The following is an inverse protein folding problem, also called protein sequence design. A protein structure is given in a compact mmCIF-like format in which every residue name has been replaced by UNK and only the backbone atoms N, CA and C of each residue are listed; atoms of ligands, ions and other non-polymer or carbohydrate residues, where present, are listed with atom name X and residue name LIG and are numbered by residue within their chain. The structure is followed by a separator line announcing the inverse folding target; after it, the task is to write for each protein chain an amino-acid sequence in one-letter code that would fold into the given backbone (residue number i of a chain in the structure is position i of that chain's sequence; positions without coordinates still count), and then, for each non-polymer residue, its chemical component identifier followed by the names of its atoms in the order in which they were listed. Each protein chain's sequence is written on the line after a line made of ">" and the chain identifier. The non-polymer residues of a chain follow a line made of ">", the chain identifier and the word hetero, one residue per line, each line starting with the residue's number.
data_IF_115970371091
#
_entry.id   IF_115970371091
#
_cell.length_a   1.000
_cell.length_b   1.000
_cell.length_c   1.000
_cell.angle_alpha   90.00
_cell.angle_beta   90.00
_cell.angle_gamma   90.00
#
_symmetry.space_group_name_H-M   'P 1'
#
loop_
_entity.id
_entity.type
_entity.pdbx_description
1 polymer ?
#
# COMPACT_ATOMS: atom_id res chain seq x y z
N UNK A 1 -38.90 -5.27 -21.23
CA UNK A 1 -37.93 -5.57 -21.02
C UNK A 1 -36.76 -4.37 -21.10
N UNK A 2 -36.53 -3.67 -20.29
CA UNK A 2 -36.16 -2.29 -20.02
C UNK A 2 -34.29 -3.31 -19.33
N UNK A 3 -33.71 -2.84 -19.98
CA UNK A 3 -32.10 -2.98 -19.28
C UNK A 3 -31.95 -2.03 -18.50
N UNK A 4 -31.98 -2.05 -17.12
CA UNK A 4 -31.83 -1.32 -16.27
C UNK A 4 -30.45 -0.99 -16.00
N UNK A 5 -29.40 -1.43 -16.40
CA UNK A 5 -27.86 -1.44 -16.16
C UNK A 5 -27.04 -0.79 -17.03
N UNK A 6 -27.95 -0.13 -18.24
CA UNK A 6 -27.06 1.03 -18.83
C UNK A 6 -26.81 1.99 -17.94
N UNK A 7 -25.14 2.17 -18.49
CA UNK A 7 -24.87 3.51 -17.42
C UNK A 7 -25.11 4.70 -18.07
N UNK A 8 -25.85 5.58 -17.11
CA UNK A 8 -26.17 6.46 -17.52
C UNK A 8 -25.27 7.41 -18.87
N UNK A 9 -26.06 8.48 -19.78
CA UNK A 9 -25.46 9.31 -20.62
C UNK A 9 -24.52 10.11 -20.39
N UNK A 10 -24.34 10.51 -18.78
CA UNK A 10 -23.87 11.79 -18.11
C UNK A 10 -22.78 10.51 -17.55
N UNK A 11 -22.49 9.60 -16.77
CA UNK A 11 -21.49 8.67 -16.78
C UNK A 11 -20.67 8.26 -17.70
N UNK A 12 -21.44 8.17 -18.79
CA UNK A 12 -20.36 7.97 -19.76
C UNK A 12 -19.45 9.38 -20.02
N UNK A 13 -19.79 10.38 -20.43
CA UNK A 13 -19.47 11.60 -20.70
C UNK A 13 -18.44 11.51 -19.44
N UNK A 14 -18.78 11.64 -18.47
CA UNK A 14 -17.37 11.57 -17.25
C UNK A 14 -16.43 10.90 -17.29
N UNK A 15 -16.84 9.40 -17.70
CA UNK A 15 -15.28 8.22 -17.82
C UNK A 15 -14.88 9.23 -18.97
N UNK A 16 -15.71 9.31 -20.13
CA UNK A 16 -14.57 10.02 -21.51
C UNK A 16 -13.90 10.65 -21.40
N UNK A 17 -14.53 11.68 -20.32
CA UNK A 17 -13.71 13.11 -19.94
C UNK A 17 -12.84 13.13 -19.43
N UNK A 18 -13.00 11.90 -17.84
CA UNK A 18 -11.43 11.33 -17.05
C UNK A 18 -10.49 10.49 -17.93
N UNK A 19 -10.84 10.12 -19.23
CA UNK A 19 -9.92 9.39 -20.19
C UNK A 19 -9.41 9.85 -21.02
N UNK A 20 -10.18 10.91 -21.74
CA UNK A 20 -9.72 11.91 -22.90
C UNK A 20 -8.35 12.55 -21.68
N UNK A 21 -9.01 13.33 -20.40
CA UNK A 21 -7.78 14.08 -19.99
C UNK A 21 -6.56 13.56 -19.16
N UNK A 22 -6.89 12.25 -19.00
CA UNK A 22 -5.74 11.03 -18.73
C UNK A 22 -4.54 10.76 -19.64
N UNK A 23 -5.19 10.67 -20.84
CA UNK A 23 -4.42 10.80 -21.89
C UNK A 23 -3.39 12.28 -22.46
N UNK A 24 -4.49 12.84 -22.31
CA UNK A 24 -3.78 14.25 -22.59
C UNK A 24 -3.03 14.76 -21.33
N UNK A 25 -2.86 14.35 -20.67
CA UNK A 25 -1.89 14.19 -19.21
C UNK A 25 -0.41 13.45 -19.91
N UNK A 26 -1.12 12.16 -20.29
CA UNK A 26 0.37 11.08 -20.66
C UNK A 26 0.94 11.73 -21.45
N UNK A 27 0.33 12.12 -22.70
CA UNK A 27 1.05 12.92 -23.74
C UNK A 27 1.89 14.02 -23.29
N UNK A 28 1.05 14.80 -22.81
CA UNK A 28 2.02 15.71 -21.99
C UNK A 28 2.60 15.77 -21.31
N UNK A 29 3.29 14.61 -20.75
CA UNK A 29 4.44 14.17 -20.12
C UNK A 29 5.63 12.99 -20.87
N UNK A 30 4.93 13.00 -21.88
CA UNK A 30 5.59 12.07 -23.21
C UNK A 30 6.58 12.83 -24.16
N UNK A 31 5.94 13.96 -24.15
CA UNK A 31 6.33 15.13 -25.16
C UNK A 31 8.03 15.85 -24.84
N UNK A 32 8.34 15.53 -22.99
CA UNK A 32 9.74 16.15 -22.76
C UNK A 32 10.88 14.98 -22.49
N UNK A 33 10.41 13.43 -23.19
CA UNK A 33 11.35 12.16 -22.78
C UNK A 33 12.11 11.95 -24.28
N UNK A 34 11.32 12.94 -25.40
CA UNK A 34 12.23 12.40 -26.77
C UNK A 34 12.82 14.13 -27.29
N UNK A 35 13.06 14.74 -26.95
CA UNK A 35 13.01 16.41 -27.34
C UNK A 35 14.27 16.24 -26.54
N UNK A 36 15.47 15.27 -26.14
CA UNK A 36 17.32 15.72 -25.77
C UNK A 36 17.63 15.80 -27.17
N UNK A 37 17.55 17.16 -27.86
CA UNK A 37 18.26 17.37 -28.97
C UNK A 37 19.40 16.69 -29.39
N UNK A 38 19.35 15.69 -30.56
CA UNK A 38 20.46 15.11 -31.22
C UNK A 38 20.64 16.56 -32.33
N UNK A 39 21.70 17.04 -31.80
CA UNK A 39 22.36 18.30 -32.98
C UNK A 39 22.68 17.00 -34.09
N UNK A 40 22.30 16.99 -35.20
CA UNK A 40 23.31 16.02 -36.30
C UNK A 40 24.05 17.13 -37.12
N UNK A 41 24.91 17.84 -36.37
CA UNK A 41 26.31 18.57 -36.69
C UNK A 41 26.95 18.29 -35.22
N UNK A 42 26.68 18.02 -33.85
CA UNK A 42 27.35 17.76 -33.29
C UNK A 42 28.26 16.77 -33.40
N UNK A 43 29.58 16.60 -33.97
CA UNK A 43 30.76 15.89 -33.97
C UNK A 43 31.34 15.47 -33.00
N UNK A 44 30.91 13.33 -32.95
CA UNK A 44 31.35 13.20 -31.76
C UNK A 44 32.85 13.10 -31.10
N UNK A 45 33.67 14.23 -32.06
CA UNK A 45 34.83 14.15 -31.61
C UNK A 45 35.38 15.29 -30.93
N UNK A 46 34.61 15.95 -30.79
CA UNK A 46 34.40 17.13 -29.84
C UNK A 46 34.41 16.75 -28.38
N UNK A 47 35.61 15.89 -27.62
CA UNK A 47 36.23 16.03 -26.44
C UNK A 47 37.04 17.48 -27.04
N UNK A 48 36.86 18.36 -25.50
CA UNK A 48 37.61 19.68 -25.31
C UNK A 48 38.96 19.07 -25.54
N UNK A 49 39.83 19.28 -26.36
CA UNK A 49 41.13 19.51 -26.01
C UNK A 49 41.06 20.53 -25.34
N UNK A 50 41.14 20.35 -24.31
CA UNK A 50 41.87 21.26 -23.27
C UNK A 50 43.14 21.57 -23.66
N UNK A 51 43.27 22.23 -24.57
CA UNK A 51 45.07 22.47 -25.28
C UNK A 51 45.76 23.23 -24.04
N UNK A 52 46.31 23.03 -23.60
CA UNK A 52 47.27 23.40 -22.65
C UNK A 52 48.11 24.25 -23.40
N UNK A 53 47.97 25.67 -23.66
CA UNK A 53 48.57 26.34 -23.91
C UNK A 53 49.89 26.93 -22.81
N UNK A 54 50.73 25.92 -23.38
CA UNK A 54 51.93 26.39 -22.71
C UNK A 54 53.07 27.54 -23.13
N UNK A 55 52.95 28.95 -21.96
CA UNK A 55 53.76 29.98 -22.54
C UNK A 55 54.95 29.88 -23.28
N UNK A 56 55.05 29.96 -24.48
CA UNK A 56 56.66 30.16 -24.81
C UNK A 56 57.96 30.02 -24.07
N UNK A 57 58.59 28.77 -23.57
CA UNK A 57 60.00 28.95 -23.33
C UNK A 57 60.60 28.74 -24.46
N UNK A 58 61.09 29.79 -25.06
CA UNK A 58 62.12 30.35 -26.27
C UNK A 58 63.86 29.98 -24.74
N UNK A 59 64.59 29.40 -24.96
CA UNK A 59 65.72 29.25 -24.47
C UNK A 59 66.38 28.34 -24.74
N UNK A 60 66.96 28.47 -25.63
CA UNK A 60 67.88 27.04 -26.15
C UNK A 60 68.85 26.33 -25.29
N UNK A 61 69.60 25.04 -25.65
CA UNK A 61 70.46 24.33 -25.29
C UNK A 61 70.83 23.10 -26.73
N UNK A 62 71.36 23.69 -27.55
CA UNK A 62 72.30 22.27 -27.83
C UNK A 62 73.17 21.57 -27.03
N UNK A 63 72.85 20.42 -26.53
CA UNK A 63 73.35 19.69 -25.47
C UNK A 63 72.32 18.08 -25.80
N UNK A 64 73.15 17.43 -26.18
CA UNK A 64 72.97 16.12 -26.50
C UNK A 64 72.75 15.16 -25.53
N UNK A 65 71.71 14.78 -24.89
CA UNK A 65 71.42 13.77 -23.89
C UNK A 65 70.51 12.96 -24.19
N UNK A 66 70.64 11.74 -24.10
CA UNK A 66 69.78 10.76 -24.29
C UNK A 66 68.93 10.62 -23.44
N UNK A 67 67.58 11.33 -23.52
CA UNK A 67 66.61 11.47 -23.01
C UNK A 67 65.72 10.22 -23.04
N UNK A 68 64.98 9.10 -22.35
CA UNK A 68 65.09 8.27 -22.28
C UNK A 68 63.44 8.20 -22.80
N UNK A 69 63.01 7.25 -24.26
CA UNK A 69 62.02 6.97 -24.67
C UNK A 69 60.86 6.72 -23.77
N UNK A 70 61.09 6.36 -22.08
CA UNK A 70 60.03 6.12 -21.01
C UNK A 70 59.44 7.62 -20.78
N UNK A 71 60.33 9.07 -20.83
CA UNK A 71 59.96 9.71 -20.32
C UNK A 71 58.75 10.33 -21.32
N UNK A 72 58.00 9.88 -22.09
CA UNK A 72 57.00 10.02 -23.18
C UNK A 72 56.23 8.75 -23.20
N UNK A 73 56.61 8.02 -22.59
CA UNK A 73 55.31 6.79 -22.16
C UNK A 73 54.89 7.14 -20.68
N UNK A 74 55.50 7.99 -19.97
CA UNK A 74 54.69 8.15 -18.74
C UNK A 74 53.74 9.89 -18.66
N UNK A 75 53.99 10.55 -19.83
CA UNK A 75 53.00 11.52 -20.02
C UNK A 75 51.89 10.76 -20.60
N UNK A 76 51.70 9.77 -21.57
CA UNK A 76 50.62 9.55 -22.01
C UNK A 76 50.41 8.83 -21.27
N UNK A 77 50.69 7.88 -20.43
CA UNK A 77 50.17 7.12 -19.57
C UNK A 77 49.12 7.92 -18.24
N UNK A 78 49.73 9.48 -18.10
CA UNK A 78 49.20 9.76 -17.07
C UNK A 78 48.03 10.70 -17.92
N UNK A 79 48.06 11.15 -19.38
CA UNK A 79 46.85 11.64 -19.68
C UNK A 79 45.87 10.47 -20.05
N UNK A 80 45.89 9.41 -20.25
CA UNK A 80 45.04 8.30 -20.41
C UNK A 80 44.49 8.16 -19.01
N UNK A 81 45.26 7.62 -17.54
CA UNK A 81 44.96 7.89 -16.55
C UNK A 81 44.07 9.23 -16.04
N UNK A 82 44.37 10.25 -16.02
CA UNK A 82 43.31 11.47 -15.87
C UNK A 82 42.31 11.42 -17.00
N UNK A 83 42.13 11.11 -18.08
CA UNK A 83 40.86 11.01 -18.47
C UNK A 83 39.88 9.85 -18.33
N UNK A 84 40.68 8.18 -17.61
CA UNK A 84 39.92 7.81 -16.94
C UNK A 84 39.21 7.83 -15.56
N UNK A 85 39.90 8.40 -14.97
CA UNK A 85 39.30 9.01 -13.67
C UNK A 85 38.68 10.32 -13.89
N UNK A 86 38.94 11.23 -14.53
CA UNK A 86 37.77 11.99 -14.83
C UNK A 86 36.24 11.59 -15.17
N UNK A 87 36.73 10.28 -16.24
CA UNK A 87 35.18 9.72 -16.58
C UNK A 87 34.72 8.96 -15.59
N UNK A 88 35.17 8.27 -14.53
CA UNK A 88 34.56 7.61 -13.62
C UNK A 88 34.14 8.41 -12.49
N UNK A 89 34.37 9.71 -12.29
CA UNK A 89 33.72 10.80 -11.19
C UNK A 89 32.73 11.45 -12.15
N UNK A 90 32.35 11.50 -12.97
CA UNK A 90 30.99 12.09 -13.67
C UNK A 90 29.68 10.82 -13.76
N UNK A 91 30.35 10.16 -13.96
CA UNK A 91 29.12 8.99 -13.80
C UNK A 91 28.69 8.52 -12.44
N UNK A 92 29.48 8.70 -11.10
CA UNK A 92 29.27 8.75 -10.24
C UNK A 92 28.16 9.94 -9.69
N UNK A 93 28.37 11.14 -10.18
CA UNK A 93 27.85 11.90 -9.92
C UNK A 93 26.30 12.43 -10.32
N UNK A 94 26.17 11.47 -11.64
CA UNK A 94 25.17 11.27 -12.65
C UNK A 94 24.27 10.42 -11.81
N UNK A 95 24.59 9.53 -11.32
CA UNK A 95 23.39 8.34 -10.20
C UNK A 95 23.31 9.21 -9.71
N UNK A 96 24.13 9.69 -8.53
CA UNK A 96 23.26 9.97 -7.37
C UNK A 96 22.24 11.65 -7.69
N UNK A 97 22.40 12.25 -8.80
CA UNK A 97 21.36 13.35 -9.25
C UNK A 97 20.56 13.11 -9.67
N UNK A 98 20.61 11.44 -10.45
CA UNK A 98 18.97 10.81 -11.05
C UNK A 98 18.34 10.25 -9.66
N UNK A 99 18.91 9.45 -8.47
CA UNK A 99 18.48 9.22 -7.22
C UNK A 99 17.96 10.28 -6.45
N UNK A 100 18.36 11.29 -6.21
CA UNK A 100 18.01 12.62 -5.70
C UNK A 100 16.69 12.72 -5.83
N UNK A 101 16.30 13.08 -7.91
CA UNK A 101 15.23 13.50 -8.14
C UNK A 101 14.31 12.41 -8.31
N UNK A 102 14.37 10.98 -8.24
CA UNK A 102 13.61 9.94 -7.90
C UNK A 102 12.68 9.97 -6.68
N UNK A 103 13.65 10.42 -5.52
CA UNK A 103 13.11 10.72 -4.08
C UNK A 103 12.21 12.15 -3.71
N UNK A 104 12.57 13.31 -4.72
CA UNK A 104 11.54 13.87 -4.38
C UNK A 104 10.08 13.50 -5.36
N UNK A 105 10.62 13.15 -6.15
CA UNK A 105 9.11 12.79 -6.62
C UNK A 105 8.01 11.57 -6.16
N UNK A 106 8.90 10.76 -5.15
CA UNK A 106 8.28 10.01 -4.36
C UNK A 106 7.74 10.84 -3.35
N UNK A 107 8.50 11.28 -2.21
CA UNK A 107 7.72 12.51 -1.25
C UNK A 107 7.00 13.17 -1.79
N UNK A 108 7.10 14.33 -3.14
CA UNK A 108 6.30 15.18 -3.75
C UNK A 108 4.24 14.34 -4.12
N UNK A 109 4.60 12.78 -4.51
CA UNK A 109 3.63 12.08 -4.54
C UNK A 109 2.78 11.48 -3.17
N UNK A 110 3.88 11.62 -1.97
CA UNK A 110 3.10 11.35 -0.82
C UNK A 110 3.03 12.47 -0.38
N UNK A 111 3.15 13.84 -0.36
CA UNK A 111 3.19 14.90 0.38
C UNK A 111 1.48 15.04 -0.20
N UNK A 112 1.21 14.99 -1.45
CA UNK A 112 -0.76 14.81 -2.01
C UNK A 112 -1.07 14.03 -0.83
N UNK A 113 -0.50 12.69 -1.35
CA UNK A 113 -2.02 11.96 -0.22
C UNK A 113 -2.36 12.12 1.03
N UNK A 114 -0.60 12.41 1.83
CA UNK A 114 -1.19 13.12 2.77
C UNK A 114 -1.99 14.44 3.02
N UNK A 115 -2.15 15.43 2.33
CA UNK A 115 -2.74 16.21 2.31
C UNK A 115 -3.97 15.80 2.27
N UNK A 116 -4.77 14.94 1.05
CA UNK A 116 -5.67 14.01 0.78
C UNK A 116 -7.04 13.87 2.28
N UNK A 117 -5.63 12.62 2.25
CA UNK A 117 -5.79 11.94 3.85
C UNK A 117 -6.50 13.28 5.40
N UNK A 118 -5.38 14.39 4.88
CA UNK A 118 -5.79 15.12 6.11
C UNK A 118 -6.74 15.75 6.06
N UNK A 119 -7.74 16.00 4.83
CA UNK A 119 -8.66 16.69 4.71
C UNK A 119 -9.63 15.71 4.87
N UNK A 120 -9.93 14.10 4.08
CA UNK A 120 -10.80 13.35 4.86
C UNK A 120 -11.03 13.08 6.05
N UNK A 121 -9.82 13.09 7.10
CA UNK A 121 -9.85 12.95 8.51
C UNK A 121 -10.86 14.38 9.07
N UNK A 122 -10.47 15.38 8.44
CA UNK A 122 -10.90 16.55 9.32
C UNK A 122 -12.54 16.68 8.65
N UNK A 123 -12.83 16.11 7.71
CA UNK A 123 -14.18 16.33 6.88
C UNK A 123 -14.70 15.08 8.08
N UNK A 124 -14.51 13.77 8.41
CA UNK A 124 -14.95 12.91 9.33
C UNK A 124 -14.98 13.40 10.77
N UNK A 125 -13.80 14.12 10.98
CA UNK A 125 -13.80 14.88 12.11
C UNK A 125 -15.35 15.70 12.58
N UNK A 126 -15.27 17.01 11.78
CA UNK A 126 -16.71 17.31 11.42
C UNK A 126 -17.64 16.72 11.69
N UNK A 127 -18.25 15.79 10.53
CA UNK A 127 -19.52 14.76 10.44
C UNK A 127 -19.38 14.52 11.92
N UNK A 128 -18.88 13.95 12.31
CA UNK A 128 -18.93 13.01 13.63
C UNK A 128 -19.12 14.02 15.25
N UNK A 129 -18.55 15.11 15.01
CA UNK A 129 -18.91 16.42 16.00
C UNK A 129 -20.84 17.19 15.98
N UNK A 130 -20.51 17.28 14.81
CA UNK A 130 -22.12 17.66 13.75
C UNK A 130 -22.90 16.76 14.54
N UNK A 131 -22.63 15.52 14.20
CA UNK A 131 -23.83 14.23 14.62
C UNK A 131 -24.14 14.18 16.23
N UNK A 132 -22.44 14.46 16.64
CA UNK A 132 -22.69 14.25 18.39
C UNK A 132 -23.32 15.77 18.99
N UNK A 133 -23.45 16.58 18.51
CA UNK A 133 -24.38 17.87 18.77
C UNK A 133 -25.89 17.45 18.21
N UNK A 134 -26.01 16.81 17.27
CA UNK A 134 -27.92 16.59 17.03
C UNK A 134 -27.85 15.49 18.29
N UNK A 135 -27.04 14.49 18.44
CA UNK A 135 -27.79 13.58 19.64
C UNK A 135 -27.54 14.02 20.89
N UNK A 136 -26.96 14.75 21.53
CA UNK A 136 -26.89 15.60 22.68
C UNK A 136 -27.89 16.35 22.82
N UNK A 137 -28.73 17.29 22.31
CA UNK A 137 -29.85 17.86 21.57
C UNK A 137 -31.23 17.13 21.34
N UNK A 138 -30.96 15.63 21.05
CA UNK A 138 -32.40 14.83 20.93
C UNK A 138 -32.61 14.75 19.67
N UNK A 139 -32.32 15.18 18.48
CA UNK A 139 -32.56 15.25 17.42
C UNK A 139 -31.95 14.11 16.27
N UNK A 140 -31.04 13.36 16.91
CA UNK A 140 -30.16 12.04 16.29
C UNK A 140 -30.45 11.15 17.16
N UNK A 141 -30.82 9.46 16.86
CA UNK A 141 -30.30 8.45 18.01
C UNK A 141 -28.78 8.72 18.41
N UNK A 142 -28.21 8.21 19.36
CA UNK A 142 -27.54 7.76 19.90
C UNK A 142 -26.24 6.98 19.19
N UNK A 143 -27.13 5.67 18.46
CA UNK A 143 -25.78 5.16 17.56
C UNK A 143 -25.93 5.42 16.10
N UNK A 144 -26.56 6.57 16.08
CA UNK A 144 -26.24 7.59 14.61
C UNK A 144 -24.34 7.88 14.29
N UNK A 145 -23.54 8.31 15.96
CA UNK A 145 -22.78 8.12 16.06
C UNK A 145 -21.39 7.00 15.56
N UNK A 146 -21.63 6.12 15.24
CA UNK A 146 -21.13 4.69 15.09
C UNK A 146 -19.91 4.63 13.90
N UNK A 147 -21.04 4.99 12.64
CA UNK A 147 -20.23 4.41 11.31
C UNK A 147 -19.44 5.95 11.38
N UNK A 148 -19.72 6.98 11.90
CA UNK A 148 -18.61 8.25 11.65
C UNK A 148 -17.56 7.65 13.06
N UNK A 149 -17.50 7.01 13.36
CA UNK A 149 -16.41 7.07 14.71
C UNK A 149 -15.49 6.13 13.54
N UNK A 150 -16.20 4.85 13.16
CA UNK A 150 -15.42 3.79 12.45
C UNK A 150 -14.62 4.53 11.04
N UNK A 151 -15.14 5.58 10.36
CA UNK A 151 -15.10 6.28 9.10
C UNK A 151 -13.95 7.39 10.09
N UNK A 152 -14.18 7.85 11.00
CA UNK A 152 -12.59 8.66 11.78
C UNK A 152 -11.58 7.77 12.02
N UNK A 153 -11.59 6.72 12.68
CA UNK A 153 -11.15 5.67 12.64
C UNK A 153 -9.79 5.26 12.00
N UNK A 154 -10.54 4.47 10.47
CA UNK A 154 -10.18 4.03 9.21
C UNK A 154 -9.38 5.96 8.60
N UNK A 155 -9.58 7.12 8.89
CA UNK A 155 -9.03 8.09 8.10
C UNK A 155 -7.80 8.01 8.99
N UNK A 156 -7.49 7.86 10.39
CA UNK A 156 -6.40 8.49 11.33
C UNK A 156 -5.45 6.93 11.20
N UNK A 157 -5.70 5.55 10.47
CA UNK A 157 -5.06 4.84 10.27
C UNK A 157 -4.63 5.02 9.23
N UNK A 158 -5.21 5.49 8.26
CA UNK A 158 -4.60 5.70 6.58
C UNK A 158 -3.44 7.05 7.05
N UNK A 159 -4.08 7.99 7.57
CA UNK A 159 -3.09 9.41 7.58
C UNK A 159 -2.06 8.79 8.08
N UNK A 160 -1.40 7.80 9.49
CA UNK A 160 -0.92 7.43 9.77
C UNK A 160 0.12 6.78 9.21
N UNK A 161 -0.33 5.75 8.05
CA UNK A 161 0.64 5.04 7.67
C UNK A 161 1.42 6.01 6.46
N UNK A 162 0.25 6.43 5.94
CA UNK A 162 1.56 7.36 4.98
C UNK A 162 2.24 8.23 5.20
N UNK A 163 2.11 9.11 6.81
CA UNK A 163 3.44 9.63 7.05
C UNK A 163 4.65 9.05 7.12
N UNK A 164 4.16 7.57 7.62
CA UNK A 164 5.51 6.51 7.78
C UNK A 164 6.03 6.27 6.65
N UNK A 165 5.07 6.36 5.40
CA UNK A 165 5.86 5.84 4.61
C UNK A 165 6.52 7.16 3.90
N UNK A 166 5.93 8.09 4.08
CA UNK A 166 7.19 9.37 3.89
C UNK A 166 8.31 9.51 4.70
N UNK A 167 8.49 9.08 5.93
CA UNK A 167 9.35 9.32 6.58
C UNK A 167 10.49 7.64 6.16
N UNK A 168 10.03 6.49 5.47
CA UNK A 168 10.94 5.64 5.32
C UNK A 168 11.03 5.97 4.09
N UNK A 169 10.95 6.71 3.11
CA UNK A 169 10.90 7.17 1.49
C UNK A 169 12.42 7.97 2.01
N UNK A 170 12.25 9.13 3.07
CA UNK A 170 13.20 10.15 3.25
C UNK A 170 14.77 9.09 3.97
N UNK A 171 14.63 8.50 4.44
CA UNK A 171 15.04 7.34 5.40
C UNK A 171 16.23 6.51 4.01
N UNK A 172 15.08 6.12 3.49
CA UNK A 172 15.74 4.63 2.55
C UNK A 172 15.91 5.37 1.24
N UNK A 173 15.56 6.35 0.97
CA UNK A 173 15.53 6.81 -0.31
C UNK A 173 15.11 6.02 -1.54
N UNK A 174 13.94 4.98 -1.40
CA UNK A 174 12.95 4.22 -1.95
C UNK A 174 11.68 4.32 -1.27
N UNK A 175 10.73 3.39 -2.53
CA UNK A 175 9.51 2.84 -1.95
C UNK A 175 9.52 2.47 -0.75
N UNK A 176 8.80 2.73 0.12
CA UNK A 176 8.47 1.61 1.25
C UNK A 176 7.86 0.51 0.91
N UNK A 177 8.98 -0.81 1.72
CA UNK A 177 8.70 -2.08 1.53
C UNK A 177 7.79 -2.48 2.94
N UNK A 178 7.19 -3.30 2.58
CA UNK A 178 5.97 -4.12 3.39
C UNK A 178 5.90 -5.07 3.59
N UNK A 179 6.71 -6.60 3.07
CA UNK A 179 7.09 -7.41 3.27
C UNK A 179 7.63 -7.16 4.66
N UNK A 180 7.48 -8.70 5.38
CA UNK A 180 7.65 -9.22 6.78
C UNK A 180 8.87 -9.32 6.51
N UNK A 181 9.55 -9.77 5.32
CA UNK A 181 11.03 -9.41 5.77
C UNK A 181 11.97 -8.55 4.87
N UNK A 182 11.21 -7.20 5.06
CA UNK A 182 12.22 -6.01 4.76
C UNK A 182 12.83 -6.04 6.02
N UNK A 183 14.65 -5.49 5.25
CA UNK A 183 15.72 -4.90 6.31
C UNK A 183 14.88 -4.00 7.02
N UNK A 184 15.38 -4.03 8.34
CA UNK A 184 15.79 -2.53 9.35
C UNK A 184 16.09 -1.46 8.71
N UNK A 185 15.81 -0.26 8.38
CA UNK A 185 16.28 0.62 7.67
C UNK A 185 16.80 1.69 8.75
N UNK A 186 17.98 2.08 8.88
CA UNK A 186 18.71 2.92 9.31
C UNK A 186 18.51 2.76 11.16
N UNK A 187 18.37 1.80 11.72
CA UNK A 187 18.02 1.51 12.95
C UNK A 187 16.71 1.23 13.28
N UNK A 188 15.79 1.64 12.12
CA UNK A 188 14.31 1.67 12.31
C UNK A 188 13.17 0.39 12.10
N UNK A 189 12.41 0.21 12.59
CA UNK A 189 11.67 -1.05 12.03
C UNK A 189 10.29 -0.25 11.35
N UNK A 190 10.48 -0.05 10.12
CA UNK A 190 9.13 0.04 9.83
C UNK A 190 8.23 -0.49 9.61
N UNK A 191 8.47 -1.69 9.06
CA UNK A 191 6.96 -2.83 8.99
C UNK A 191 6.69 -3.16 10.76
N UNK A 192 7.41 -3.22 11.72
CA UNK A 192 6.14 -3.35 13.22
C UNK A 192 6.18 -1.99 13.22
N UNK A 193 6.82 -1.52 12.72
CA UNK A 193 5.89 0.55 13.43
C UNK A 193 4.10 0.41 12.78
N UNK A 194 4.07 -0.06 11.48
CA UNK A 194 2.71 0.12 10.63
C UNK A 194 1.52 -1.28 11.25
N UNK A 195 2.77 -2.58 11.46
CA UNK A 195 1.72 -3.12 11.66
C UNK A 195 0.96 -2.36 13.37
N UNK A 196 2.01 -2.05 14.10
CA UNK A 196 1.58 -1.35 15.63
C UNK A 196 0.31 -0.15 15.47
N UNK A 197 0.65 0.68 14.64
CA UNK A 197 -0.36 1.72 13.99
C UNK A 197 -1.59 1.12 13.43
N UNK A 198 -2.15 -0.27 12.77
CA UNK A 198 -3.03 -1.07 12.25
C UNK A 198 -3.38 -1.38 13.48
N UNK A 199 -2.99 -2.40 14.32
CA UNK A 199 -3.45 -3.13 15.10
C UNK A 199 -4.19 -2.13 16.12
N UNK A 200 -3.51 -0.58 16.13
CA UNK A 200 -4.51 -0.05 17.72
C UNK A 200 -5.67 0.64 16.58
N UNK A 201 -5.37 0.49 15.31
CA UNK A 201 -6.48 1.19 14.62
C UNK A 201 -8.07 -0.20 14.82
N UNK A 202 -7.71 -1.24 14.22
CA UNK A 202 -8.40 -2.45 14.37
C UNK A 202 -8.62 -2.84 15.71
N UNK A 203 -7.94 -2.61 16.71
CA UNK A 203 -8.22 -2.48 18.16
C UNK A 203 -9.61 -1.63 18.10
N UNK A 204 -9.62 -0.48 18.19
CA UNK A 204 -10.51 0.95 17.96
C UNK A 204 -12.24 0.28 17.12
N UNK A 205 -11.64 -0.64 15.92
CA UNK A 205 -12.31 -0.50 15.11
C UNK A 205 -13.35 -2.05 15.94
N UNK A 206 -13.11 -3.00 16.57
CA UNK A 206 -13.54 -3.55 17.41
C UNK A 206 -14.49 -3.41 18.60
N UNK A 207 -13.94 -2.45 18.85
CA UNK A 207 -14.94 -1.53 19.85
C UNK A 207 -16.03 -1.48 19.87
N UNK A 208 -16.02 -0.54 18.33
CA UNK A 208 -17.22 -0.35 17.62
C UNK A 208 -18.15 -1.02 17.53
N UNK A 209 -17.61 -2.28 16.02
CA UNK A 209 -18.07 -3.19 16.46
C UNK A 209 -18.88 -3.87 17.16
N UNK A 210 -18.90 -4.30 18.55
CA UNK A 210 -18.96 -4.51 19.70
C UNK A 210 -20.05 -4.18 20.34
N UNK A 211 -20.10 -2.08 20.51
CA UNK A 211 -20.91 -1.56 20.98
C UNK A 211 -22.01 -1.49 19.83
N UNK A 212 -21.91 -1.63 18.42
CA UNK A 212 -23.31 -2.22 17.47
C UNK A 212 -23.58 -3.50 17.66
N UNK A 213 -22.96 -4.46 17.98
CA UNK A 213 -23.48 -5.66 18.38
C UNK A 213 -24.10 -5.41 19.27
N UNK A 214 -24.19 -4.62 20.29
CA UNK A 214 -24.68 -4.85 22.34
C UNK A 214 -26.24 -3.79 21.99
N UNK A 215 -26.06 -3.03 20.49
CA UNK A 215 -26.69 -2.04 20.00
C UNK A 215 -27.57 -3.25 19.58
N UNK A 216 -27.57 -4.00 18.64
CA UNK A 216 -28.43 -4.39 17.91
C UNK A 216 -29.47 -5.91 18.62
N UNK A 217 -28.45 -7.04 19.37
CA UNK A 217 -29.09 -7.24 20.55
C UNK A 217 -30.20 -6.90 21.47
N UNK A 218 -30.04 -5.54 21.87
CA UNK A 218 -30.75 -4.80 22.56
C UNK A 218 -32.19 -4.94 21.78
N UNK A 219 -31.96 -4.05 20.20
CA UNK A 219 -33.13 -3.83 19.58
C UNK A 219 -34.04 -5.26 19.15
N UNK A 220 -33.29 -5.98 19.19
CA UNK A 220 -33.97 -7.54 19.34
C UNK A 220 -34.63 -7.90 19.96
N UNK A 221 -34.25 -7.92 21.03
CA UNK A 221 -34.55 -7.99 22.76
C UNK A 221 -35.71 -7.81 22.98
N UNK A 222 -35.72 -6.25 22.36
CA UNK A 222 -36.84 -5.42 22.51
C UNK A 222 -37.85 -5.41 20.97
N UNK A 223 -37.84 -6.54 20.36
CA UNK A 223 -38.80 -7.00 19.33
C UNK A 223 -38.45 -5.32 18.28
N UNK A 224 -37.37 -4.78 18.05
CA UNK A 224 -37.66 -3.20 17.70
C UNK A 224 -36.81 -3.65 15.86
N UNK A 225 -36.12 -4.62 15.88
CA UNK A 225 -35.15 -5.33 14.90
C UNK A 225 -35.27 -6.94 14.98
N UNK A 226 -35.69 -7.37 13.42
CA UNK A 226 -35.33 -8.56 13.15
C UNK A 226 -33.96 -9.36 13.80
N UNK A 227 -34.64 -10.41 14.32
CA UNK A 227 -33.57 -11.56 14.76
C UNK A 227 -32.22 -12.06 14.52
N UNK A 228 -31.95 -11.92 12.76
CA UNK A 228 -30.93 -11.70 12.24
C UNK A 228 -30.51 -10.68 11.87
N UNK A 229 -30.43 -9.89 12.47
CA UNK A 229 -29.56 -8.43 12.51
C UNK A 229 -28.52 -8.71 13.61
N UNK A 230 -28.30 -9.13 14.84
CA UNK A 230 -28.11 -9.13 15.25
C UNK A 230 -26.95 -10.53 15.58
N UNK A 231 -27.46 -11.45 14.75
CA UNK A 231 -26.55 -12.44 14.43
C UNK A 231 -25.22 -11.88 13.03
N UNK A 232 -25.55 -10.90 12.08
CA UNK A 232 -25.60 -9.94 11.26
C UNK A 232 -23.99 -9.15 12.14
N UNK A 233 -24.41 -8.62 12.80
CA UNK A 233 -23.34 -7.86 13.78
C UNK A 233 -22.71 -8.55 14.26
N UNK A 234 -23.05 -9.91 15.14
CA UNK A 234 -21.78 -10.75 15.21
C UNK A 234 -21.35 -10.76 14.49
N UNK A 235 -21.21 -11.64 13.19
CA UNK A 235 -20.37 -12.03 11.90
C UNK A 235 -19.03 -10.71 12.08
N UNK A 236 -19.49 -9.57 11.72
CA UNK A 236 -18.91 -8.92 11.39
C UNK A 236 -17.66 -8.01 13.04
N UNK A 237 -18.42 -8.39 14.23
CA UNK A 237 -17.65 -8.74 15.24
C UNK A 237 -16.40 -9.73 15.08
N UNK A 238 -16.89 -10.58 14.81
CA UNK A 238 -15.87 -11.87 15.00
C UNK A 238 -14.59 -11.79 13.79
N UNK A 239 -15.25 -11.11 12.84
CA UNK A 239 -14.40 -10.82 11.55
C UNK A 239 -13.56 -9.64 12.28
N UNK A 240 -13.89 -8.83 12.70
CA UNK A 240 -12.63 -7.58 12.96
C UNK A 240 -11.91 -8.32 14.35
N UNK A 241 -12.39 -9.14 14.78
CA UNK A 241 -11.40 -10.18 16.05
C UNK A 241 -10.23 -10.87 15.32
N UNK A 242 -10.93 -11.65 14.15
CA UNK A 242 -9.91 -12.69 12.97
C UNK A 242 -8.47 -11.57 12.26
N UNK A 243 -8.66 -10.50 12.28
CA UNK A 243 -8.15 -9.21 11.95
C UNK A 243 -7.12 -8.85 12.75
N UNK A 244 -7.50 -8.70 14.29
CA UNK A 244 -6.76 -8.28 15.31
C UNK A 244 -5.47 -9.55 15.18
N UNK A 245 -6.26 -10.99 15.25
CA UNK A 245 -4.94 -11.94 15.34
C UNK A 245 -4.00 -11.84 14.19
N UNK A 246 -4.24 -11.87 13.02
CA UNK A 246 -3.73 -11.67 11.84
C UNK A 246 -2.52 -10.79 11.95
N UNK A 247 -2.94 -9.63 12.33
CA UNK A 247 -1.75 -7.93 12.53
C UNK A 247 -1.08 -8.39 13.75
N UNK A 248 -1.51 -9.15 14.66
CA UNK A 248 -0.56 -9.79 16.61
C UNK A 248 0.44 -11.37 15.73
N UNK A 249 -0.19 -11.76 14.75
CA UNK A 249 0.62 -12.93 14.47
C UNK A 249 1.69 -12.33 13.31
N UNK A 250 1.46 -11.49 11.97
CA UNK A 250 2.37 -11.03 11.42
C UNK A 250 3.32 -10.30 12.46
N UNK A 251 3.19 -9.63 13.50
CA UNK A 251 4.15 -9.04 13.93
C UNK A 251 4.86 -10.18 14.67
N UNK A 252 4.37 -10.96 15.58
CA UNK A 252 5.04 -12.02 16.14
C UNK A 252 6.25 -12.13 15.13
N UNK A 253 5.92 -12.54 13.82
CA UNK A 253 6.67 -13.32 12.11
C UNK A 253 7.77 -12.18 12.26
N UNK A 254 7.15 -10.98 12.28
CA UNK A 254 8.31 -10.06 11.99
C UNK A 254 9.36 -9.92 13.22
N UNK A 255 9.19 -9.83 14.66
CA UNK A 255 10.15 -9.89 15.55
C UNK A 255 11.06 -10.93 15.58
N UNK A 256 10.58 -12.38 15.56
CA UNK A 256 11.40 -13.58 15.31
C UNK A 256 12.37 -13.12 13.93
N UNK A 257 11.66 -12.40 12.90
CA UNK A 257 12.68 -12.27 11.62
C UNK A 257 13.92 -11.51 12.47
N UNK A 258 13.86 -9.82 12.99
CA UNK A 258 14.27 -9.25 13.17
C UNK A 258 15.58 -9.11 14.08
N UNK A 259 15.00 -10.39 15.44
CA UNK A 259 15.94 -11.47 16.09
C UNK A 259 16.92 -12.51 15.22
N UNK A 260 16.71 -13.06 14.04
CA UNK A 260 17.26 -13.54 13.54
C UNK A 260 17.09 -15.32 13.23
N UNK A 261 15.79 -15.37 14.23
CA UNK A 261 15.29 -16.98 14.72
C UNK A 261 15.13 -17.59 13.09
N UNK A 262 14.44 -16.65 11.85
CA UNK A 262 13.64 -17.36 10.81
C UNK A 262 14.80 -16.54 10.00
N UNK A 263 14.54 -17.17 8.91
CA UNK A 263 15.79 -16.74 7.67
C UNK A 263 14.05 -15.78 6.65
N UNK A 264 14.80 -14.94 5.76
CA UNK A 264 13.43 -14.53 5.00
C UNK A 264 12.50 -15.02 4.37
N UNK A 265 12.95 -16.44 3.75
CA UNK A 265 12.16 -17.15 2.76
C UNK A 265 11.66 -18.11 3.93
N UNK A 266 11.62 -18.21 5.06
CA UNK A 266 10.90 -19.29 6.15
C UNK A 266 10.14 -17.69 6.80
N UNK A 267 10.43 -16.69 6.80
CA UNK A 267 8.79 -15.23 6.90
C UNK A 267 7.86 -15.40 6.08
N UNK A 268 8.68 -15.67 4.91
CA UNK A 268 7.54 -15.23 3.92
C UNK A 268 6.43 -16.43 3.75
N UNK A 269 7.26 -17.32 3.94
CA UNK A 269 6.66 -18.73 4.04
C UNK A 269 5.36 -19.04 5.43
N UNK A 270 6.12 -19.00 6.59
CA UNK A 270 5.17 -18.84 7.75
C UNK A 270 4.16 -17.71 7.42
N UNK A 271 4.66 -16.51 6.99
CA UNK A 271 3.17 -15.75 6.94
C UNK A 271 2.24 -16.20 5.49
N UNK A 272 2.12 -16.63 4.79
CA UNK A 272 1.86 -17.33 3.60
C UNK A 272 1.08 -18.79 4.71
N UNK A 273 1.53 -19.06 5.46
CA UNK A 273 0.84 -20.32 6.07
C UNK A 273 -0.41 -19.47 7.10
N UNK A 274 0.27 -18.23 7.58
CA UNK A 274 -0.77 -17.85 8.68
C UNK A 274 -1.52 -16.77 7.97
N UNK A 275 -1.47 -16.40 7.06
CA UNK A 275 -2.59 -16.21 5.96
C UNK A 275 -4.11 -17.25 5.69
N UNK A 276 -3.46 -18.11 5.51
CA UNK A 276 -4.40 -19.33 4.89
C UNK A 276 -5.32 -19.80 5.65
N UNK A 277 -3.99 -19.86 7.09
CA UNK A 277 -5.01 -20.32 8.31
C UNK A 277 -6.05 -19.52 8.85
N UNK A 278 -5.40 -18.23 9.18
CA UNK A 278 -6.82 -16.98 9.09
C UNK A 278 -7.87 -17.21 8.36
N UNK A 279 -7.43 -17.24 7.02
CA UNK A 279 -8.76 -17.56 5.94
C UNK A 279 -10.03 -18.44 6.03
N UNK A 280 -9.52 -19.67 6.59
CA UNK A 280 -9.99 -20.65 6.90
C UNK A 280 -10.53 -20.17 7.53
N UNK A 281 -10.53 -19.47 9.09
CA UNK A 281 -11.49 -19.27 10.36
C UNK A 281 -12.74 -18.70 9.73
N UNK A 282 -11.48 -17.17 8.83
CA UNK A 282 -13.03 -16.49 8.28
C UNK A 282 -13.73 -17.46 7.92
N UNK A 283 -13.81 -17.97 6.72
CA UNK A 283 -14.67 -19.31 5.99
C UNK A 283 -15.80 -20.14 7.13
N UNK A 284 -15.20 -20.49 8.06
CA UNK A 284 -16.12 -21.02 9.02
C UNK A 284 -16.91 -20.41 9.78
N UNK A 285 -16.48 -18.78 10.28
CA UNK A 285 -17.20 -17.96 10.84
C UNK A 285 -18.44 -17.64 9.26
N UNK A 286 -18.10 -17.13 8.22
CA UNK A 286 -19.01 -17.02 7.22
C UNK A 286 -19.72 -18.01 7.09
N UNK A 287 -19.62 -19.42 6.81
CA UNK A 287 -20.13 -20.73 6.97
C UNK A 287 -21.12 -20.86 7.78
N UNK A 288 -21.04 -21.04 9.23
CA UNK A 288 -21.98 -20.67 10.33
C UNK A 288 -22.66 -20.13 10.07
N UNK A 289 -22.54 -18.95 10.21
CA UNK A 289 -23.99 -17.91 9.62
C UNK A 289 -24.57 -18.04 8.34
N UNK A 290 -24.07 -18.22 7.26
CA UNK A 290 -25.01 -18.76 5.94
C UNK A 290 -25.91 -20.31 6.51
N UNK A 291 -25.21 -21.44 6.95
CA UNK A 291 -25.92 -21.92 7.38
C UNK A 291 -27.33 -21.65 8.67
N UNK A 292 -26.62 -21.03 9.52
CA UNK A 292 -27.77 -20.31 10.08
C UNK A 292 -28.92 -19.20 9.49
N UNK A 293 -28.97 -18.92 8.63
CA UNK A 293 -29.60 -17.86 7.76
C UNK A 293 -30.63 -19.04 6.81
N UNK A 294 -29.83 -20.27 6.16
CA UNK A 294 -30.89 -21.17 5.51
C UNK A 294 -31.69 -21.64 6.52
N UNK A 295 -31.08 -22.14 8.00
CA UNK A 295 -32.11 -23.12 8.38
C UNK A 295 -33.26 -21.95 9.33
N UNK A 296 -33.18 -20.68 9.39
CA UNK A 296 -34.01 -19.55 9.74
C UNK A 296 -34.77 -19.54 8.62
N UNK A 297 -34.30 -19.72 7.20
CA UNK A 297 -35.55 -19.36 6.06
C UNK A 297 -36.32 -20.54 5.78
N UNK A 298 -35.83 -21.94 6.21
CA UNK A 298 -36.25 -23.03 5.84
C UNK A 298 -37.49 -23.53 7.17
N UNK A 299 -37.00 -23.05 7.88
CA UNK A 299 -38.12 -22.91 9.33
C UNK A 299 -39.37 -21.87 9.14
N UNK A 300 -38.99 -20.66 8.08
CA UNK A 300 -40.07 -20.00 7.72
C UNK A 300 -40.85 -20.54 6.52
N UNK A 301 -40.46 -21.11 5.76
CA UNK A 301 -40.89 -21.88 4.64
C UNK A 301 -41.99 -23.01 5.06
N UNK A 302 -41.49 -23.29 6.40
CA UNK A 302 -42.34 -25.05 6.89
C UNK A 302 -43.57 -24.42 7.80
N UNK A 303 -43.65 -23.27 8.52
CA UNK A 303 -44.66 -22.17 8.72
C UNK A 303 -45.45 -21.86 7.78
N UNK A 304 -45.21 -22.03 6.32
CA UNK A 304 -46.22 -20.85 5.28
C UNK A 304 -45.79 -19.56 4.56
N UNK A 305 -44.74 -19.22 5.46
CA UNK A 305 -43.92 -18.24 5.03
C UNK A 305 -42.83 -18.20 3.83
N UNK A 306 -43.49 -17.51 2.66
CA UNK A 306 -42.35 -17.63 1.61
C UNK A 306 -41.34 -16.50 2.10
N UNK A 307 -40.10 -16.86 2.15
CA UNK A 307 -38.81 -16.70 2.23
C UNK A 307 -38.27 -16.28 0.57
N UNK A 308 -38.49 -15.03 -0.29
CA UNK A 308 -38.01 -15.28 -1.75
C UNK A 308 -36.50 -15.79 -1.93
N UNK A 309 -35.53 -15.47 -0.90
CA UNK A 309 -34.19 -16.04 -1.15
C UNK A 309 -33.54 -17.60 -0.75
N UNK A 310 -34.22 -17.97 -0.37
CA UNK A 310 -33.37 -19.42 0.04
C UNK A 310 -32.46 -20.27 -0.78
N UNK A 311 -32.80 -19.77 -2.18
CA UNK A 311 -32.22 -20.37 -3.53
C UNK A 311 -30.61 -19.73 -3.42
N UNK A 312 -30.53 -18.44 -3.25
CA UNK A 312 -29.38 -17.55 -3.44
C UNK A 312 -28.59 -17.78 -1.82
N UNK A 313 -29.01 -18.68 -0.39
CA UNK A 313 -28.25 -18.53 0.20
C UNK A 313 -27.87 -20.03 0.33
N UNK A 314 -28.32 -20.99 -0.22
CA UNK A 314 -27.76 -21.94 -0.72
C UNK A 314 -26.78 -21.76 -1.74
N UNK A 315 -27.18 -21.14 -2.65
CA UNK A 315 -25.89 -20.89 -3.34
C UNK A 315 -24.32 -19.99 -2.89
N UNK A 316 -25.00 -19.49 -1.93
CA UNK A 316 -23.74 -18.47 -1.17
C UNK A 316 -23.00 -19.62 -0.17
N UNK A 317 -23.83 -20.20 0.29
CA UNK A 317 -23.24 -21.74 1.11
C UNK A 317 -22.34 -22.46 0.71
N UNK A 318 -22.96 -23.00 -0.52
CA UNK A 318 -21.84 -24.16 -1.07
C UNK A 318 -21.15 -23.25 -2.10
N UNK A 319 -21.08 -21.81 -2.40
CA UNK A 319 -19.58 -21.36 -2.91
C UNK A 319 -18.54 -20.84 -1.63
N UNK A 320 -19.18 -20.54 -0.54
CA UNK A 320 -18.43 -20.79 1.04
C UNK A 320 -17.57 -21.67 1.08
N UNK A 321 -18.76 -23.20 1.19
CA UNK A 321 -17.80 -24.77 0.69
C UNK A 321 -16.97 -24.50 -0.17
N UNK A 322 -16.86 -24.40 -1.48
CA UNK A 322 -16.36 -24.21 -1.89
C UNK A 322 -14.85 -23.36 -1.44
N UNK A 323 -15.11 -22.51 -1.63
CA UNK A 323 -13.82 -21.54 -0.52
C UNK A 323 -13.13 -22.40 0.35
N UNK A 324 -13.62 -23.51 0.96
CA UNK A 324 -13.27 -23.53 2.17
C UNK A 324 -11.84 -24.99 1.93
N UNK A 325 -13.06 -25.65 0.94
CA UNK A 325 -11.58 -26.93 0.20
C UNK A 325 -10.98 -26.68 -0.36
N UNK A 326 -10.99 -25.02 -1.28
CA UNK A 326 -9.29 -24.54 -1.55
C UNK A 326 -8.74 -23.86 -1.02
N UNK A 327 -9.21 -23.48 0.17
CA UNK A 327 -8.25 -22.96 1.50
C UNK A 327 -7.62 -24.62 1.97
N UNK A 328 -8.43 -25.62 2.10
CA UNK A 328 -7.83 -26.65 3.18
C UNK A 328 -6.31 -27.37 1.69
N UNK A 329 -6.90 -26.96 0.02
CA UNK A 329 -5.96 -27.63 -0.83
C UNK A 329 -4.43 -26.44 -0.68
N UNK A 330 -4.79 -25.01 -0.75
CA UNK A 330 -3.59 -23.98 -0.18
C UNK A 330 -2.92 -24.45 1.10
N UNK A 331 -3.97 -24.83 2.03
CA UNK A 331 -2.88 -24.79 3.36
C UNK A 331 -2.02 -26.26 3.20
N UNK A 332 -2.58 -27.18 2.54
CA UNK A 332 -1.41 -28.27 2.25
C UNK A 332 -0.47 -27.80 1.50
N UNK A 333 -0.46 -27.10 0.96
CA UNK A 333 1.04 -26.68 -0.41
C UNK A 333 1.81 -26.52 0.81
N UNK A 334 1.67 -25.54 1.80
CA UNK A 334 2.91 -24.78 2.48
C UNK A 334 2.79 -25.72 3.83
N UNK A 335 2.53 -26.96 4.36
CA UNK A 335 2.72 -27.46 4.85
C UNK A 335 3.00 -29.01 4.60
N UNK A 336 3.36 -29.47 3.78
CA UNK A 336 4.16 -29.95 3.05
C UNK A 336 5.57 -29.92 2.39
N UNK A 337 6.06 -28.13 2.59
CA UNK A 337 7.71 -27.95 2.48
C UNK A 337 8.44 -27.42 3.92
#
# INVERSE_FOLDING_TARGET
>A
MNDMHAPSAEFTRFLEWQTVTTLRRSERFRLDDDDEIADPNADPTAFALVAVDSPGIAAGNEGSGAWPRFARIIRIAAIVLFSMTAGAAGVVAAERARDSKVVERLLAAQTIKITLEEQRLAAAKEALAKTRRRVEAGYAPRWSVLPLRENQAIAEEQLALLRMDAEEIRVAGREPLRSLASPVVAGRDFVEERLLISLEARRTLLGIAEERFQLEKRLVGNGLAPFSSAAKEKVLLDLAGLEIDRLEGQRKLRKAFVEGEYESDDVVRLGRLQEVELRGRELEVRRAHAAAQLETAEKLIAGGLAPDDTEAIRAELARIDAEVELNGLERSLYEGR
#
